data_IF_068229602646
#
_entry.id   IF_068229602646
#
_cell.length_a   1.000
_cell.length_b   1.000
_cell.length_c   1.000
_cell.angle_alpha   90.00
_cell.angle_beta   90.00
_cell.angle_gamma   90.00
#
_symmetry.space_group_name_H-M   'P 1'
#
loop_
_entity.id
_entity.type
_entity.pdbx_description
1 polymer ?
#
# COMPACT_ATOMS: atom_id res chain seq x y z
N UNK A 1 78.57 -40.53 -59.06
CA UNK A 1 78.88 -38.62 -59.37
C UNK A 1 78.34 -38.22 -57.99
N UNK A 2 78.55 -38.14 -57.11
CA UNK A 2 78.25 -37.03 -56.27
C UNK A 2 77.07 -35.56 -56.93
N UNK A 3 76.16 -35.70 -56.74
CA UNK A 3 75.30 -34.91 -57.26
C UNK A 3 75.29 -33.32 -56.88
N UNK A 4 76.03 -33.40 -55.52
CA UNK A 4 76.81 -32.11 -54.75
C UNK A 4 77.37 -31.10 -55.73
N UNK A 5 78.78 -31.44 -56.68
CA UNK A 5 79.38 -30.85 -57.31
C UNK A 5 79.04 -31.03 -58.85
N UNK A 6 78.80 -29.47 -59.38
CA UNK A 6 78.49 -29.53 -60.81
C UNK A 6 79.82 -29.23 -61.64
N UNK A 7 81.08 -29.01 -60.86
CA UNK A 7 82.20 -28.85 -61.69
C UNK A 7 83.35 -29.06 -61.03
N UNK A 8 84.15 -30.36 -61.51
CA UNK A 8 85.28 -31.10 -60.59
C UNK A 8 86.44 -31.52 -61.23
N UNK A 9 87.37 -30.44 -60.77
CA UNK A 9 88.60 -30.57 -61.21
C UNK A 9 90.02 -31.62 -60.63
N UNK A 10 90.43 -32.46 -60.61
CA UNK A 10 91.76 -33.08 -60.53
C UNK A 10 90.72 -34.24 -59.06
N UNK A 11 89.61 -34.18 -58.74
CA UNK A 11 88.71 -34.58 -57.37
C UNK A 11 88.31 -33.72 -56.44
N UNK A 12 88.66 -32.56 -57.14
CA UNK A 12 87.87 -31.39 -55.84
C UNK A 12 87.39 -30.57 -56.60
N UNK A 13 86.05 -30.16 -55.87
CA UNK A 13 85.07 -29.37 -56.09
C UNK A 13 85.15 -27.84 -56.06
N UNK A 14 85.50 -27.54 -57.19
CA UNK A 14 85.03 -26.17 -58.19
C UNK A 14 84.11 -25.14 -57.89
N UNK A 15 82.42 -25.82 -58.17
CA UNK A 15 81.19 -25.02 -58.15
C UNK A 15 80.31 -26.36 -57.78
N UNK A 16 79.48 -25.78 -56.68
CA UNK A 16 78.55 -27.06 -56.53
C UNK A 16 77.08 -26.80 -56.59
N UNK A 17 76.25 -27.68 -56.94
CA UNK A 17 74.80 -27.04 -57.22
C UNK A 17 74.31 -26.38 -56.48
N UNK A 18 74.12 -25.27 -57.29
CA UNK A 18 73.47 -24.15 -56.54
C UNK A 18 71.81 -24.36 -55.64
N UNK A 19 71.36 -25.62 -55.42
CA UNK A 19 70.68 -26.23 -54.71
C UNK A 19 70.55 -26.55 -53.28
N UNK A 20 70.97 -26.40 -52.07
CA UNK A 20 70.92 -27.12 -51.21
C UNK A 20 72.67 -27.06 -50.42
N UNK A 21 73.31 -26.73 -51.37
CA UNK A 21 74.55 -26.90 -51.04
C UNK A 21 75.79 -25.55 -51.53
N UNK A 22 76.88 -25.50 -50.06
CA UNK A 22 77.39 -24.54 -50.50
C UNK A 22 79.18 -24.36 -50.12
N UNK A 23 79.70 -24.37 -50.97
CA UNK A 23 81.26 -24.79 -51.17
C UNK A 23 82.51 -24.49 -50.12
N UNK A 24 82.34 -25.15 -49.12
CA UNK A 24 83.92 -24.76 -48.42
C UNK A 24 85.21 -24.87 -49.15
N UNK A 25 85.73 -23.15 -48.88
CA UNK A 25 86.73 -22.76 -49.67
C UNK A 25 87.84 -23.32 -49.00
N UNK A 26 88.26 -23.89 -48.13
CA UNK A 26 88.87 -24.68 -47.13
C UNK A 26 89.22 -26.67 -47.66
N UNK A 27 87.89 -26.78 -47.61
CA UNK A 27 88.61 -28.17 -48.24
C UNK A 27 88.12 -28.61 -49.50
N UNK A 28 87.63 -27.77 -50.01
CA UNK A 28 87.23 -27.90 -52.07
C UNK A 28 86.11 -28.94 -51.94
N UNK A 29 85.59 -28.95 -50.54
CA UNK A 29 83.86 -30.15 -50.64
C UNK A 29 82.85 -29.41 -50.82
N UNK A 30 81.47 -29.61 -51.14
CA UNK A 30 80.70 -28.99 -51.19
C UNK A 30 80.01 -29.62 -50.38
N UNK A 31 79.35 -28.11 -49.16
CA UNK A 31 78.83 -29.08 -47.80
C UNK A 31 77.09 -28.15 -48.04
N UNK A 32 76.39 -29.18 -47.34
CA UNK A 32 74.56 -28.90 -47.40
C UNK A 32 75.16 -27.46 -46.57
N UNK A 33 73.67 -26.93 -47.13
CA UNK A 33 73.28 -25.46 -46.63
C UNK A 33 72.39 -26.00 -45.52
N UNK A 34 72.89 -25.83 -44.42
CA UNK A 34 72.14 -26.21 -43.07
C UNK A 34 70.76 -25.14 -43.26
N UNK A 35 69.24 -25.37 -43.28
CA UNK A 35 68.11 -24.96 -43.06
C UNK A 35 67.73 -23.79 -44.10
N UNK A 36 68.21 -24.28 -45.11
CA UNK A 36 67.56 -23.56 -46.75
C UNK A 36 66.24 -23.96 -47.88
N UNK A 37 65.55 -24.53 -46.88
CA UNK A 37 64.33 -24.78 -47.16
C UNK A 37 64.60 -25.69 -48.48
N UNK A 38 65.45 -26.63 -48.47
CA UNK A 38 65.41 -27.81 -49.18
C UNK A 38 65.98 -29.27 -48.74
N UNK A 39 65.13 -29.78 -48.73
CA UNK A 39 65.33 -31.08 -47.84
C UNK A 39 66.06 -32.22 -49.10
N UNK A 40 67.63 -32.16 -49.33
CA UNK A 40 68.01 -33.06 -50.47
C UNK A 40 68.88 -34.35 -49.72
N UNK A 41 69.55 -34.12 -48.82
CA UNK A 41 69.94 -35.06 -47.85
C UNK A 41 69.54 -35.24 -46.12
N UNK A 42 68.81 -34.35 -45.82
CA UNK A 42 68.50 -34.06 -44.43
C UNK A 42 67.34 -34.52 -44.48
N UNK A 43 66.78 -34.90 -42.91
CA UNK A 43 65.88 -35.69 -42.31
C UNK A 43 64.78 -34.90 -42.36
N UNK A 44 64.97 -33.01 -41.92
CA UNK A 44 63.85 -31.82 -42.58
C UNK A 44 64.90 -30.90 -42.63
N UNK A 45 63.90 -30.19 -42.85
CA UNK A 45 64.48 -28.50 -43.37
C UNK A 45 63.37 -27.36 -43.02
N UNK A 46 63.22 -26.75 -42.21
CA UNK A 46 62.07 -25.89 -41.86
C UNK A 46 62.56 -24.33 -42.18
N UNK A 47 63.80 -24.24 -42.62
CA UNK A 47 64.40 -22.73 -43.37
C UNK A 47 64.71 -21.62 -41.87
N UNK A 48 64.58 -22.31 -40.66
CA UNK A 48 65.56 -21.73 -39.65
C UNK A 48 66.05 -22.25 -38.87
N UNK A 49 66.98 -22.26 -37.88
CA UNK A 49 67.87 -22.70 -36.91
C UNK A 49 67.11 -22.41 -35.46
N UNK A 50 65.93 -22.49 -35.12
CA UNK A 50 65.28 -22.40 -33.79
C UNK A 50 65.28 -23.91 -33.18
N UNK A 51 65.69 -24.21 -31.88
CA UNK A 51 65.62 -25.80 -31.53
C UNK A 51 64.31 -25.81 -31.09
N UNK A 52 63.40 -26.81 -31.16
CA UNK A 52 62.34 -27.38 -30.70
C UNK A 52 61.16 -26.88 -31.67
N UNK A 53 61.33 -26.39 -32.67
CA UNK A 53 60.18 -26.19 -33.43
C UNK A 53 60.06 -27.37 -33.96
N UNK A 54 60.90 -28.28 -34.90
CA UNK A 54 59.74 -29.57 -35.48
C UNK A 54 61.34 -29.46 -36.14
N UNK A 55 62.54 -28.73 -36.31
CA UNK A 55 63.62 -29.25 -37.58
C UNK A 55 64.69 -28.57 -36.58
N UNK A 56 65.60 -29.39 -36.21
CA UNK A 56 67.07 -28.41 -36.04
C UNK A 56 68.23 -29.00 -36.26
N UNK A 57 69.53 -28.70 -36.75
CA UNK A 57 70.12 -29.34 -37.22
C UNK A 57 69.88 -30.81 -38.23
N UNK A 58 69.28 -30.36 -39.50
CA UNK A 58 69.15 -31.47 -40.39
C UNK A 58 67.91 -32.80 -39.22
N UNK A 59 67.91 -32.32 -38.46
CA UNK A 59 67.01 -33.95 -37.50
C UNK A 59 65.62 -33.46 -36.94
N UNK A 60 64.81 -34.36 -37.14
CA UNK A 60 63.40 -34.13 -36.33
C UNK A 60 63.49 -33.70 -35.19
N UNK A 61 63.15 -32.89 -34.65
CA UNK A 61 63.14 -32.52 -32.78
C UNK A 61 61.46 -32.20 -32.45
N UNK A 62 61.45 -32.30 -31.35
CA UNK A 62 59.98 -31.40 -31.12
C UNK A 62 60.42 -31.47 -29.71
N UNK A 63 59.56 -30.07 -29.28
CA UNK A 63 58.58 -29.21 -28.16
C UNK A 63 58.98 -30.54 -26.28
N UNK A 64 59.54 -29.99 -25.76
CA UNK A 64 59.47 -30.81 -24.47
C UNK A 64 58.48 -31.35 -23.72
N UNK A 65 57.54 -30.07 -23.92
CA UNK A 65 56.36 -29.97 -23.77
C UNK A 65 55.15 -31.08 -24.40
N UNK A 66 55.94 -31.89 -25.31
CA UNK A 66 55.12 -32.41 -26.52
C UNK A 66 54.95 -34.20 -25.88
N UNK A 67 54.00 -34.73 -25.75
CA UNK A 67 53.82 -35.82 -25.08
C UNK A 67 53.87 -37.29 -25.98
N UNK A 68 53.12 -36.88 -27.35
CA UNK A 68 53.64 -37.30 -28.75
C UNK A 68 53.80 -36.88 -29.83
N UNK A 69 54.94 -36.91 -30.21
CA UNK A 69 55.99 -36.45 -31.34
C UNK A 69 56.06 -37.60 -32.73
N UNK A 70 55.89 -37.02 -33.65
CA UNK A 70 56.10 -37.89 -34.95
C UNK A 70 56.52 -37.08 -35.88
N UNK A 71 58.34 -37.80 -36.70
CA UNK A 71 58.89 -36.56 -37.17
C UNK A 71 58.58 -35.28 -37.26
N UNK A 72 59.27 -34.73 -35.61
CA UNK A 72 59.42 -33.24 -35.58
C UNK A 72 57.74 -32.91 -35.56
N UNK A 73 56.67 -33.67 -35.80
CA UNK A 73 55.46 -33.06 -35.76
C UNK A 73 54.79 -33.68 -34.07
N UNK A 74 54.16 -32.49 -33.13
CA UNK A 74 53.59 -32.65 -32.02
C UNK A 74 52.32 -33.12 -32.20
N UNK A 75 51.80 -34.52 -31.77
CA UNK A 75 50.41 -34.87 -32.14
C UNK A 75 49.85 -34.54 -31.27
N UNK A 76 50.06 -34.57 -29.61
CA UNK A 76 49.70 -34.47 -28.62
C UNK A 76 50.50 -34.08 -27.44
N UNK A 77 49.92 -32.49 -26.84
CA UNK A 77 50.97 -32.37 -25.97
C UNK A 77 50.68 -33.01 -24.04
N UNK A 78 51.63 -32.10 -23.63
CA UNK A 78 51.66 -32.81 -22.20
C UNK A 78 50.27 -32.50 -21.63
N UNK A 79 49.98 -32.84 -20.17
CA UNK A 79 48.69 -32.11 -19.28
C UNK A 79 49.26 -30.54 -19.25
N UNK A 80 48.11 -29.66 -19.24
CA UNK A 80 48.34 -28.64 -18.94
C UNK A 80 48.80 -27.27 -20.03
N UNK A 81 48.86 -28.13 -21.41
CA UNK A 81 49.52 -27.18 -22.35
C UNK A 81 48.06 -27.67 -23.48
N UNK A 82 48.37 -26.90 -24.71
CA UNK A 82 47.81 -26.47 -25.19
C UNK A 82 48.01 -26.60 -26.98
N UNK A 83 47.95 -27.79 -27.84
CA UNK A 83 47.87 -27.57 -29.42
C UNK A 83 47.76 -26.33 -30.03
N UNK A 84 48.90 -25.55 -30.69
CA UNK A 84 48.81 -24.80 -31.57
C UNK A 84 48.75 -25.13 -32.82
N UNK A 85 47.48 -25.66 -33.93
CA UNK A 85 47.67 -26.18 -34.53
C UNK A 85 48.44 -24.97 -35.90
N UNK A 86 48.33 -23.96 -36.21
CA UNK A 86 49.00 -23.11 -36.96
C UNK A 86 50.30 -22.69 -36.71
N UNK A 87 51.02 -23.12 -35.81
CA UNK A 87 52.51 -23.43 -35.46
C UNK A 87 52.80 -24.64 -35.22
N UNK A 88 52.29 -25.39 -35.06
CA UNK A 88 52.52 -26.92 -34.31
C UNK A 88 53.09 -26.81 -33.23
N UNK A 89 53.13 -26.61 -31.97
CA UNK A 89 53.58 -25.96 -30.66
C UNK A 89 52.85 -26.36 -29.59
N UNK A 90 53.43 -26.70 -28.82
CA UNK A 90 52.08 -26.80 -27.24
C UNK A 90 52.47 -25.37 -26.57
N UNK A 91 51.66 -25.04 -26.31
CA UNK A 91 51.45 -23.16 -25.59
C UNK A 91 51.01 -23.72 -24.28
N UNK A 92 51.28 -23.25 -22.97
CA UNK A 92 51.04 -23.78 -21.81
C UNK A 92 49.30 -23.00 -21.89
N UNK A 93 48.40 -23.48 -20.97
CA UNK A 93 46.94 -23.23 -20.86
C UNK A 93 46.80 -22.07 -19.81
N UNK A 94 46.90 -20.81 -20.02
CA UNK A 94 46.24 -19.71 -18.77
C UNK A 94 45.34 -19.89 -18.65
N UNK A 95 45.40 -19.60 -17.43
CA UNK A 95 44.37 -19.22 -16.43
C UNK A 95 43.85 -21.41 -16.32
N UNK A 96 44.55 -22.05 -16.06
CA UNK A 96 44.09 -23.25 -15.19
C UNK A 96 44.92 -23.66 -13.68
N UNK A 97 44.86 -22.42 -13.21
CA UNK A 97 45.81 -22.55 -11.62
C UNK A 97 47.29 -23.36 -11.75
N UNK A 98 48.09 -23.36 -12.51
CA UNK A 98 48.85 -24.10 -12.93
C UNK A 98 50.17 -23.50 -13.82
N UNK A 99 51.33 -22.94 -12.91
CA UNK A 99 52.58 -21.87 -13.78
C UNK A 99 53.32 -23.18 -14.21
N UNK A 100 53.31 -23.10 -15.52
CA UNK A 100 54.36 -24.22 -16.31
C UNK A 100 55.07 -23.20 -17.36
N UNK A 101 55.90 -23.92 -17.90
CA UNK A 101 56.46 -23.56 -19.41
C UNK A 101 56.95 -21.79 -19.65
N UNK A 102 56.83 -21.28 -19.84
CA UNK A 102 57.23 -19.59 -20.25
C UNK A 102 56.21 -18.42 -19.22
N UNK A 103 54.87 -19.15 -18.47
CA UNK A 103 54.09 -18.13 -18.33
C UNK A 103 54.64 -17.25 -16.53
N UNK A 104 54.41 -16.09 -17.16
CA UNK A 104 54.98 -15.21 -15.70
C UNK A 104 54.26 -15.21 -14.79
N UNK A 105 52.74 -15.35 -14.79
CA UNK A 105 51.49 -15.15 -13.82
C UNK A 105 50.65 -16.14 -14.40
N UNK A 106 49.56 -16.29 -13.39
CA UNK A 106 48.55 -17.19 -13.22
C UNK A 106 47.25 -17.04 -11.87
N UNK A 107 46.01 -17.38 -12.53
CA UNK A 107 44.98 -16.33 -11.60
C UNK A 107 43.55 -17.29 -11.98
N UNK A 108 43.92 -18.40 -12.63
CA UNK A 108 43.24 -19.40 -12.66
C UNK A 108 41.80 -18.93 -13.49
N UNK A 109 41.69 -18.17 -14.43
CA UNK A 109 40.91 -17.26 -15.22
C UNK A 109 41.28 -17.12 -16.27
N UNK A 110 40.79 -16.39 -17.33
CA UNK A 110 40.93 -15.96 -18.89
C UNK A 110 40.27 -14.52 -19.04
N UNK A 111 40.33 -13.71 -17.86
CA UNK A 111 40.01 -12.61 -17.85
C UNK A 111 40.91 -11.22 -18.10
N UNK A 112 40.27 -10.03 -18.89
CA UNK A 112 41.40 -9.32 -19.02
C UNK A 112 40.98 -7.74 -17.62
N UNK A 113 42.40 -7.45 -17.57
CA UNK A 113 42.86 -6.76 -16.59
C UNK A 113 42.59 -6.67 -15.17
N UNK A 114 42.66 -7.75 -14.64
CA UNK A 114 42.54 -8.53 -13.35
C UNK A 114 43.78 -8.68 -12.85
N UNK A 115 44.96 -9.37 -13.23
CA UNK A 115 46.03 -9.26 -12.76
C UNK A 115 46.92 -10.12 -13.92
N UNK A 116 46.08 -11.34 -14.64
CA UNK A 116 47.42 -11.63 -15.66
C UNK A 116 46.39 -12.67 -16.70
N UNK A 117 46.81 -12.04 -18.11
CA UNK A 117 46.00 -12.32 -18.89
C UNK A 117 47.19 -12.52 -20.01
N UNK A 118 46.90 -14.04 -20.76
CA UNK A 118 48.03 -14.51 -21.68
C UNK A 118 48.88 -15.07 -20.91
N UNK A 119 48.95 -15.44 -20.38
CA UNK A 119 50.02 -15.95 -19.07
C UNK A 119 51.00 -14.53 -18.85
N UNK A 120 50.70 -13.23 -19.46
CA UNK A 120 51.28 -12.19 -19.11
C UNK A 120 50.71 -11.19 -17.67
N UNK A 121 51.96 -10.55 -17.22
CA UNK A 121 51.20 -9.66 -16.12
C UNK A 121 50.25 -8.46 -16.69
N UNK A 122 49.42 -8.44 -16.21
CA UNK A 122 48.11 -7.14 -16.43
C UNK A 122 47.76 -6.69 -15.46
N UNK A 123 47.73 -5.46 -15.74
CA UNK A 123 47.07 -4.17 -14.55
C UNK A 123 46.14 -4.16 -15.05
N UNK A 124 44.76 -3.72 -13.98
CA UNK A 124 43.40 -2.74 -14.32
C UNK A 124 43.63 -1.68 -15.36
N UNK A 125 43.03 -1.81 -16.24
CA UNK A 125 42.26 -0.42 -17.34
C UNK A 125 42.46 0.64 -16.65
N UNK A 126 41.68 1.22 -15.82
CA UNK A 126 41.92 2.21 -15.44
C UNK A 126 42.96 2.81 -14.33
N UNK A 127 44.05 1.84 -14.27
CA UNK A 127 45.55 1.75 -13.53
C UNK A 127 45.99 3.01 -14.12
N UNK A 128 46.72 3.91 -13.73
CA UNK A 128 47.61 4.75 -14.19
C UNK A 128 49.33 5.01 -13.93
N UNK A 129 49.79 4.26 -12.98
CA UNK A 129 50.89 3.68 -12.21
C UNK A 129 50.17 2.20 -12.03
N UNK A 130 51.42 1.29 -12.72
CA UNK A 130 50.93 0.03 -12.36
C UNK A 130 52.84 -0.71 -12.04
N UNK A 131 52.20 -1.34 -11.17
CA UNK A 131 53.90 -2.34 -11.09
C UNK A 131 53.79 -3.58 -10.65
N UNK A 132 53.85 -4.31 -11.25
CA UNK A 132 54.40 -5.87 -11.05
C UNK A 132 52.54 -6.39 -11.05
N UNK A 133 51.46 -6.14 -12.01
CA UNK A 133 50.18 -6.38 -12.04
C UNK A 133 49.42 -5.83 -11.08
N UNK A 134 50.03 -4.75 -9.62
CA UNK A 134 49.96 -4.57 -8.36
C UNK A 134 49.02 -2.93 -9.02
N UNK A 135 48.30 -2.14 -8.93
CA UNK A 135 48.01 -0.70 -9.26
C UNK A 135 48.27 -0.09 -8.23
N UNK A 136 48.99 0.78 -8.30
CA UNK A 136 49.45 1.84 -7.47
C UNK A 136 48.10 3.45 -7.46
N UNK A 137 48.32 3.83 -8.29
CA UNK A 137 47.42 4.85 -8.77
C UNK A 137 46.65 4.76 -9.81
N UNK A 138 45.34 5.17 -9.46
CA UNK A 138 44.20 4.93 -10.41
C UNK A 138 43.89 6.05 -10.91
N UNK A 139 43.45 6.31 -12.15
CA UNK A 139 42.90 7.54 -13.11
C UNK A 139 42.25 8.65 -12.14
N UNK A 140 41.86 9.69 -12.79
CA UNK A 140 40.93 11.12 -11.96
C UNK A 140 39.63 10.06 -11.99
N UNK A 141 38.79 10.12 -11.76
CA UNK A 141 37.12 9.39 -11.52
C UNK A 141 37.33 8.03 -10.62
N UNK A 142 38.50 7.37 -10.40
CA UNK A 142 38.58 6.50 -9.95
C UNK A 142 39.44 6.34 -8.32
N UNK A 143 38.77 5.13 -7.52
CA UNK A 143 39.42 4.57 -6.34
C UNK A 143 39.86 3.61 -6.43
N UNK A 144 40.96 3.19 -5.31
CA UNK A 144 42.16 1.91 -5.44
C UNK A 144 41.33 0.86 -4.20
N UNK A 145 40.83 0.15 -4.81
CA UNK A 145 39.65 -0.80 -4.18
C UNK A 145 40.01 -2.15 -4.23
N UNK A 146 40.90 -3.54 -3.68
CA UNK A 146 41.55 -4.38 -3.61
C UNK A 146 42.27 -4.88 -5.27
N UNK A 147 43.29 -3.46 -5.46
CA UNK A 147 43.65 -3.89 -6.44
C UNK A 147 43.06 -3.51 -8.04
N UNK A 148 41.73 -2.92 -7.99
CA UNK A 148 41.18 -2.55 -8.70
C UNK A 148 40.42 -1.46 -8.54
N UNK A 149 40.64 -0.17 -10.41
CA UNK A 149 40.14 0.71 -10.21
C UNK A 149 38.54 1.07 -10.60
N UNK A 150 37.67 1.26 -9.31
CA UNK A 150 36.13 1.52 -8.66
C UNK A 150 36.33 2.85 -9.23
N UNK A 151 35.39 3.11 -9.93
CA UNK A 151 34.26 4.20 -9.99
C UNK A 151 33.93 5.18 -8.92
N UNK A 152 33.91 6.41 -8.97
CA UNK A 152 33.61 7.17 -7.84
C UNK A 152 32.30 8.12 -8.19
N UNK A 153 31.30 7.54 -7.39
CA UNK A 153 30.06 8.48 -7.72
C UNK A 153 30.30 9.40 -6.32
N UNK A 154 29.83 11.20 -7.21
CA UNK A 154 29.91 12.08 -6.34
C UNK A 154 31.27 12.97 -6.27
N UNK A 155 32.56 12.65 -7.53
CA UNK A 155 33.49 13.64 -7.04
C UNK A 155 33.06 14.77 -8.10
N UNK A 156 32.07 14.46 -9.00
CA UNK A 156 31.88 15.06 -10.34
C UNK A 156 32.35 14.90 -11.61
N UNK A 157 33.27 14.01 -12.16
CA UNK A 157 33.28 13.36 -13.22
C UNK A 157 33.34 12.07 -13.31
N UNK A 158 32.02 12.05 -14.72
CA UNK A 158 31.77 10.91 -15.08
C UNK A 158 32.55 9.99 -15.52
N UNK A 159 32.86 9.13 -15.22
CA UNK A 159 33.48 7.99 -16.17
C UNK A 159 32.83 6.80 -16.34
N UNK A 160 33.81 6.03 -17.40
CA UNK A 160 32.84 4.70 -17.73
C UNK A 160 31.84 3.99 -17.50
N UNK A 161 31.26 3.47 -16.52
CA UNK A 161 29.73 3.04 -16.40
C UNK A 161 28.81 3.97 -15.62
N UNK A 162 29.46 5.08 -15.24
CA UNK A 162 28.60 5.98 -14.96
C UNK A 162 27.61 7.02 -15.54
N UNK A 163 26.61 6.95 -15.21
CA UNK A 163 25.44 7.83 -16.09
C UNK A 163 25.24 9.15 -15.57
N UNK A 164 25.60 9.52 -14.27
CA UNK A 164 25.58 10.54 -13.17
C UNK A 164 26.55 11.21 -12.55
N UNK A 165 26.93 12.07 -11.98
CA UNK A 165 27.63 11.91 -10.76
C UNK A 165 26.96 13.66 -10.41
N UNK A 166 26.73 12.73 -8.59
CA UNK A 166 26.60 14.06 -8.10
C UNK A 166 27.72 14.82 -7.15
N UNK A 167 28.12 15.96 -7.66
CA UNK A 167 28.70 17.07 -7.10
C UNK A 167 28.25 17.92 -5.90
N UNK A 168 27.67 17.47 -5.50
CA UNK A 168 26.90 18.67 -4.50
C UNK A 168 25.51 19.59 -4.75
N UNK A 169 24.21 19.21 -4.88
CA UNK A 169 23.33 20.42 -4.45
C UNK A 169 21.89 19.76 -3.57
N UNK A 170 21.42 19.15 -3.16
CA UNK A 170 20.63 19.27 -2.17
C UNK A 170 19.10 18.65 -2.62
N UNK A 171 18.87 18.69 -3.66
CA UNK A 171 17.20 18.77 -4.15
C UNK A 171 16.94 17.52 -5.35
N UNK A 172 18.07 17.01 -5.85
CA UNK A 172 17.62 16.10 -6.76
C UNK A 172 18.10 14.48 -6.35
N UNK A 173 17.03 13.61 -6.09
CA UNK A 173 17.75 12.19 -5.73
C UNK A 173 17.27 11.47 -7.15
N UNK A 174 18.03 12.31 -8.30
CA UNK A 174 18.00 11.72 -9.81
C UNK A 174 18.95 11.13 -9.47
N UNK A 175 20.36 11.26 -9.02
CA UNK A 175 21.48 9.71 -9.61
C UNK A 175 21.54 9.12 -8.01
N UNK A 176 21.49 7.80 -8.35
CA UNK A 176 22.07 6.95 -7.05
C UNK A 176 22.53 5.33 -7.58
N UNK A 177 23.68 5.81 -6.86
CA UNK A 177 24.67 4.97 -7.50
C UNK A 177 25.35 4.71 -8.70
N UNK A 178 25.69 5.80 -9.18
CA UNK A 178 25.93 6.31 -10.46
C UNK A 178 25.12 6.37 -11.71
N UNK A 179 23.53 6.06 -11.52
CA UNK A 179 22.43 5.95 -12.27
C UNK A 179 21.56 7.05 -12.01
N UNK A 180 20.88 7.43 -13.17
CA UNK A 180 19.57 7.95 -12.84
C UNK A 180 18.70 7.24 -12.18
N UNK A 181 18.22 8.05 -11.25
CA UNK A 181 16.91 7.41 -10.66
C UNK A 181 15.69 7.58 -11.03
N UNK A 182 14.61 7.37 -11.41
CA UNK A 182 12.99 8.21 -11.94
C UNK A 182 11.99 7.97 -10.46
N UNK A 183 11.14 9.23 -10.51
CA UNK A 183 10.54 9.34 -9.59
C UNK A 183 9.37 8.40 -9.33
N UNK A 184 9.07 7.94 -8.70
CA UNK A 184 7.81 6.89 -8.65
C UNK A 184 6.15 7.47 -9.27
N UNK A 185 5.55 6.52 -9.99
CA UNK A 185 4.84 6.33 -10.81
C UNK A 185 5.43 7.76 -12.24
N UNK A 186 6.68 7.32 -12.56
CA UNK A 186 6.64 8.01 -13.70
C UNK A 186 6.95 7.04 -15.01
N UNK A 187 6.23 7.53 -15.99
CA UNK A 187 6.26 6.47 -17.26
C UNK A 187 7.34 6.68 -17.96
N UNK A 188 7.59 8.11 -18.22
CA UNK A 188 8.64 8.45 -19.29
C UNK A 188 9.82 8.91 -18.24
N UNK A 189 10.88 8.59 -18.14
CA UNK A 189 12.14 9.10 -17.49
C UNK A 189 13.30 9.40 -18.66
N UNK A 190 13.88 10.41 -18.44
CA UNK A 190 14.90 10.87 -19.22
C UNK A 190 16.07 11.06 -18.85
N UNK A 191 16.99 10.98 -18.37
CA UNK A 191 18.20 11.19 -17.41
C UNK A 191 17.56 11.39 -16.51
N UNK A 192 16.78 11.06 -15.74
CA UNK A 192 16.33 10.97 -14.32
C UNK A 192 15.16 12.34 -14.35
N UNK A 193 14.80 12.88 -15.53
CA UNK A 193 13.94 13.63 -15.45
C UNK A 193 12.57 12.76 -15.62
N UNK A 194 11.08 13.10 -14.81
CA UNK A 194 10.02 12.69 -15.19
C UNK A 194 9.50 13.95 -16.65
N UNK A 195 8.97 13.27 -17.43
CA UNK A 195 8.48 14.10 -18.55
C UNK A 195 7.26 13.28 -18.90
N UNK A 196 6.66 12.12 -18.35
CA UNK A 196 5.29 11.38 -18.68
C UNK A 196 5.06 10.93 -16.93
N UNK A 197 3.84 11.48 -16.04
CA UNK A 197 3.29 10.33 -15.55
C UNK A 197 2.51 9.24 -15.56
N UNK A 198 1.78 8.05 -14.53
CA UNK A 198 1.29 6.96 -14.83
C UNK A 198 0.12 7.65 -14.21
N UNK A 199 -0.75 6.66 -14.47
CA UNK A 199 -2.45 7.45 -14.56
C UNK A 199 -2.48 7.39 -12.77
N UNK A 200 -2.89 8.54 -12.38
CA UNK A 200 -3.41 8.95 -10.91
C UNK A 200 -1.89 9.87 -10.29
N UNK A 201 -1.22 10.23 -10.98
CA UNK A 201 -0.22 10.65 -10.65
C UNK A 201 -0.26 12.32 -11.64
N UNK A 202 -0.10 13.52 -10.98
CA UNK A 202 0.45 14.76 -11.81
C UNK A 202 1.81 14.78 -11.59
N UNK A 203 2.47 15.39 -12.98
CA UNK A 203 3.38 16.21 -12.87
C UNK A 203 3.36 17.20 -12.86
N UNK A 204 4.31 17.42 -11.51
CA UNK A 204 4.33 18.77 -10.47
C UNK A 204 6.02 19.00 -10.60
N UNK A 205 6.78 20.09 -10.58
CA UNK A 205 8.26 20.42 -10.69
C UNK A 205 9.23 19.32 -11.06
N UNK A 206 8.51 18.66 -12.17
CA UNK A 206 9.33 16.84 -12.57
C UNK A 206 9.48 16.20 -11.93
N UNK A 207 8.25 16.28 -10.89
CA UNK A 207 8.12 15.15 -10.06
C UNK A 207 7.13 14.42 -10.10
N UNK A 208 6.45 13.27 -10.18
CA UNK A 208 5.10 12.76 -10.17
C UNK A 208 4.34 12.70 -8.74
N UNK A 209 3.59 13.41 -7.97
CA UNK A 209 2.34 13.72 -7.38
C UNK A 209 1.57 13.35 -7.08
N UNK A 210 0.74 12.39 -5.90
CA UNK A 210 0.04 11.52 -6.51
C UNK A 210 -1.27 12.44 -5.98
N UNK A 211 -2.55 12.04 -6.58
CA UNK A 211 -3.56 13.35 -6.81
C UNK A 211 -4.59 13.12 -5.82
N UNK A 212 -4.84 13.78 -4.92
CA UNK A 212 -5.78 13.70 -3.59
C UNK A 212 -7.53 13.91 -4.50
N UNK A 213 -7.88 12.61 -3.58
CA UNK A 213 -9.12 13.22 -4.32
C UNK A 213 -9.59 12.14 -5.88
N UNK A 214 -8.69 11.59 -5.76
CA UNK A 214 -9.37 10.44 -7.32
C UNK A 214 -9.71 9.40 -7.44
N UNK A 215 -9.71 8.89 -6.32
CA UNK A 215 -9.89 7.26 -5.48
C UNK A 215 -8.97 6.44 -5.78
N UNK A 216 -7.99 6.58 -6.14
CA UNK A 216 -6.79 5.68 -6.28
C UNK A 216 -5.80 5.93 -5.33
N UNK A 217 -5.68 4.94 -4.20
CA UNK A 217 -4.73 5.29 -3.29
C UNK A 217 -3.64 4.60 -3.95
N UNK A 218 -2.23 5.61 -4.52
CA UNK A 218 -0.86 5.17 -4.70
C UNK A 218 0.01 6.15 -3.97
N UNK A 219 1.44 5.21 -4.46
CA UNK A 219 2.66 5.89 -4.10
C UNK A 219 2.51 6.21 -2.39
N UNK A 220 2.47 7.42 -1.97
CA UNK A 220 2.72 8.18 -0.53
C UNK A 220 1.50 8.52 0.19
N UNK A 221 0.49 7.55 -0.62
CA UNK A 221 -1.12 8.27 -0.11
C UNK A 221 -1.40 7.31 0.84
N UNK A 222 -1.97 7.52 2.08
CA UNK A 222 -2.56 6.77 3.38
C UNK A 222 -3.63 6.45 2.95
N UNK A 223 -4.50 7.54 2.44
CA UNK A 223 -6.09 7.20 1.86
C UNK A 223 -5.98 8.26 0.70
N UNK A 224 -7.46 7.77 0.13
CA UNK A 224 -8.30 8.60 -0.84
C UNK A 224 -9.82 8.34 -0.54
N UNK A 225 -10.42 9.45 -0.40
CA UNK A 225 -11.89 9.48 -0.07
C UNK A 225 -12.95 9.89 -1.22
N UNK A 226 -12.46 10.01 -2.37
CA UNK A 226 -12.42 10.86 -3.95
C UNK A 226 -12.93 12.21 -3.19
N UNK A 227 -13.03 13.22 -2.55
CA UNK A 227 -12.51 14.87 -2.28
C UNK A 227 -11.64 15.40 -1.67
N UNK A 228 -11.51 16.96 -1.45
CA UNK A 228 -10.56 17.16 -0.41
C UNK A 228 -10.64 18.08 0.97
N UNK A 229 -12.05 17.52 1.06
CA UNK A 229 -12.74 18.32 1.96
C UNK A 229 -12.05 17.73 3.56
N UNK A 230 -11.83 18.81 4.52
CA UNK A 230 -10.86 18.40 5.74
C UNK A 230 -12.26 18.06 6.40
N UNK A 231 -11.45 16.60 7.19
CA UNK A 231 -12.25 16.36 8.48
C UNK A 231 -12.98 15.17 8.06
N UNK A 232 -13.25 14.95 6.91
CA UNK A 232 -14.50 13.78 6.57
C UNK A 232 -13.23 12.39 6.54
N UNK A 233 -12.59 12.19 6.72
CA UNK A 233 -11.74 10.50 6.92
C UNK A 233 -10.41 10.75 5.89
N UNK A 234 -10.54 11.58 4.98
CA UNK A 234 -8.82 11.46 4.24
C UNK A 234 -8.64 13.07 3.90
N UNK A 235 -7.79 14.07 4.50
CA UNK A 235 -7.39 15.22 3.39
C UNK A 235 -5.73 15.01 3.50
N UNK A 236 -5.23 16.02 1.95
CA UNK A 236 -4.01 16.05 1.92
C UNK A 236 -3.48 14.42 1.93
N UNK A 237 -4.28 13.15 1.49
CA UNK A 237 -3.54 11.99 1.35
C UNK A 237 -3.13 11.49 2.62
N UNK A 238 -3.75 11.92 3.74
CA UNK A 238 -3.25 11.80 5.00
C UNK A 238 -4.85 11.12 5.74
N UNK A 239 -4.64 10.37 6.59
CA UNK A 239 -5.81 9.76 7.20
C UNK A 239 -6.07 10.93 8.30
N UNK A 240 -7.30 11.72 8.29
CA UNK A 240 -7.94 12.82 9.35
C UNK A 240 -9.27 12.18 9.93
N UNK A 241 -9.35 12.65 11.34
CA UNK A 241 -11.04 12.64 11.81
C UNK A 241 -11.63 13.99 12.44
N UNK A 242 -12.72 13.91 11.88
CA UNK A 242 -13.36 15.49 12.86
C UNK A 242 -12.35 15.64 14.33
N UNK A 243 -12.73 16.89 14.59
CA UNK A 243 -12.00 17.58 15.54
C UNK A 243 -12.63 17.20 17.02
N UNK A 244 -13.46 16.67 17.21
CA UNK A 244 -14.62 16.07 18.28
C UNK A 244 -14.47 14.77 18.32
N UNK A 245 -13.20 13.99 17.39
CA UNK A 245 -13.06 12.57 18.18
C UNK A 245 -11.84 12.47 18.80
N UNK A 246 -11.86 12.02 19.64
CA UNK A 246 -11.06 11.04 20.61
C UNK A 246 -10.26 9.94 20.28
N UNK A 247 -10.71 8.87 19.45
CA UNK A 247 -9.55 7.93 19.36
C UNK A 247 -9.74 8.49 17.49
N UNK A 248 -9.37 8.11 16.68
CA UNK A 248 -8.90 8.70 15.33
C UNK A 248 -8.07 7.30 15.47
N UNK A 249 -8.84 6.93 14.28
CA UNK A 249 -7.62 5.74 13.95
C UNK A 249 -8.35 5.43 11.94
N UNK A 250 -6.64 5.35 10.67
CA UNK A 250 -7.04 5.31 9.74
C UNK A 250 -8.43 6.37 9.01
N UNK A 251 -8.62 7.34 9.62
CA UNK A 251 -9.95 7.85 9.48
C UNK A 251 -10.97 7.84 9.43
N UNK A 252 -11.15 6.69 10.65
CA UNK A 252 -12.54 6.58 11.53
C UNK A 252 -12.01 6.82 13.14
N UNK A 253 -13.32 7.54 13.57
CA UNK A 253 -13.52 7.80 14.62
C UNK A 253 -13.89 6.97 15.70
N UNK A 254 -13.49 6.34 16.78
CA UNK A 254 -14.15 5.17 17.73
C UNK A 254 -14.51 5.66 19.06
N UNK A 255 -14.06 6.98 19.47
CA UNK A 255 -14.53 7.71 20.33
C UNK A 255 -14.35 9.07 20.37
N UNK A 256 -15.69 10.19 20.75
CA UNK A 256 -16.47 10.87 20.78
C UNK A 256 -16.07 11.88 21.87
N UNK A 257 -15.84 13.25 21.81
CA UNK A 257 -16.26 14.29 23.26
C UNK A 257 -17.41 13.62 24.03
N UNK A 258 -17.98 14.26 24.75
CA UNK A 258 -18.64 13.89 25.53
C UNK A 258 -20.68 14.21 25.28
N UNK A 259 -20.57 15.33 24.27
CA UNK A 259 -21.77 16.09 23.63
C UNK A 259 -21.75 15.25 22.11
N UNK A 260 -21.04 14.34 22.07
CA UNK A 260 -21.05 13.47 20.73
C UNK A 260 -21.38 12.14 20.74
N UNK A 261 -21.84 11.13 19.64
CA UNK A 261 -21.70 9.89 19.91
C UNK A 261 -21.08 9.39 18.61
N UNK A 262 -20.59 8.29 18.58
CA UNK A 262 -20.32 7.61 17.28
C UNK A 262 -21.03 6.68 16.64
N UNK A 263 -21.72 7.32 15.30
CA UNK A 263 -22.48 6.71 14.14
C UNK A 263 -21.68 6.67 13.12
N UNK A 264 -21.49 4.99 12.24
CA UNK A 264 -20.87 5.17 10.89
C UNK A 264 -19.22 5.77 10.62
N UNK A 265 -18.51 5.46 12.09
CA UNK A 265 -17.40 5.77 12.20
C UNK A 265 -17.07 7.65 12.65
N UNK A 266 -18.20 8.40 12.59
CA UNK A 266 -17.97 10.03 12.47
C UNK A 266 -18.71 10.24 14.05
N UNK A 267 -18.65 11.00 14.73
CA UNK A 267 -19.39 11.99 15.48
C UNK A 267 -20.02 12.67 15.03
N UNK A 268 -21.56 12.20 15.37
CA UNK A 268 -22.91 13.14 15.37
C UNK A 268 -23.35 13.58 16.62
N UNK A 269 -24.02 14.95 16.66
CA UNK A 269 -24.34 15.29 17.48
C UNK A 269 -25.47 14.35 18.35
N UNK A 270 -25.36 14.40 20.04
CA UNK A 270 -26.65 13.81 20.86
C UNK A 270 -27.18 14.34 21.18
N UNK A 271 -28.17 14.17 20.24
CA UNK A 271 -29.56 14.81 20.63
C UNK A 271 -30.42 14.50 21.87
N UNK A 272 -30.87 15.12 22.98
CA UNK A 272 -31.97 14.74 23.45
C UNK A 272 -31.70 14.73 25.04
N UNK A 273 -30.39 15.51 24.90
CA UNK A 273 -29.14 15.12 26.41
C UNK A 273 -29.57 16.70 27.16
N UNK A 274 -30.02 17.35 26.65
CA UNK A 274 -29.85 19.16 27.38
C UNK A 274 -28.84 19.86 27.06
N UNK A 275 -28.18 19.59 26.00
CA UNK A 275 -27.18 20.40 25.86
C UNK A 275 -27.00 20.45 24.50
N UNK A 276 -27.02 21.49 24.28
CA UNK A 276 -26.48 22.14 22.43
C UNK A 276 -24.85 22.39 22.20
N UNK A 277 -24.47 21.64 21.30
CA UNK A 277 -23.46 20.99 20.84
C UNK A 277 -22.91 22.31 19.79
N UNK A 278 -21.94 22.46 19.35
CA UNK A 278 -21.56 23.39 18.28
C UNK A 278 -22.80 23.35 16.51
N UNK A 279 -23.11 21.84 16.55
CA UNK A 279 -23.98 22.18 15.36
C UNK A 279 -25.35 21.79 15.39
N UNK A 280 -25.53 21.48 16.90
CA UNK A 280 -27.07 21.86 17.06
C UNK A 280 -27.92 23.04 17.17
N UNK A 281 -29.09 23.44 16.40
CA UNK A 281 -30.00 24.12 16.97
C UNK A 281 -30.91 24.36 18.23
N UNK A 282 -31.11 23.15 18.59
CA UNK A 282 -31.95 22.88 19.67
C UNK A 282 -31.40 21.35 20.20
N UNK A 283 -31.68 21.33 22.00
CA UNK A 283 -32.08 20.45 22.45
C UNK A 283 -32.76 20.52 24.22
N UNK A 284 -34.01 19.52 23.96
CA UNK A 284 -35.18 19.98 24.97
C UNK A 284 -35.15 19.05 25.65
N UNK A 285 -34.24 18.14 26.04
CA UNK A 285 -34.40 16.85 26.69
C UNK A 285 -35.02 15.45 26.02
N UNK A 286 -35.08 15.40 24.93
CA UNK A 286 -36.13 14.55 24.67
C UNK A 286 -36.21 14.20 22.89
N UNK A 287 -37.03 13.35 22.37
CA UNK A 287 -37.04 13.28 20.98
C UNK A 287 -37.83 13.08 20.14
N UNK A 288 -38.91 13.47 20.90
CA UNK A 288 -40.60 13.70 20.63
C UNK A 288 -40.53 14.50 19.28
N UNK A 289 -41.25 14.59 18.52
CA UNK A 289 -41.71 14.97 17.01
C UNK A 289 -42.85 16.08 17.47
N UNK A 290 -42.32 17.57 17.22
CA UNK A 290 -43.55 18.77 17.15
C UNK A 290 -43.64 19.44 18.63
N UNK A 291 -42.73 19.24 19.23
CA UNK A 291 -42.42 20.00 20.75
C UNK A 291 -41.37 21.44 20.76
N UNK A 292 -40.77 21.38 19.62
CA UNK A 292 -39.93 22.50 20.04
C UNK A 292 -38.64 21.83 18.79
N UNK A 293 -38.03 21.14 19.46
CA UNK A 293 -36.63 20.34 19.11
C UNK A 293 -36.85 18.83 18.46
N UNK A 294 -36.52 18.75 17.20
CA UNK A 294 -36.70 17.14 16.70
C UNK A 294 -35.43 16.83 15.79
N UNK A 295 -34.71 16.00 16.13
CA UNK A 295 -33.61 15.35 15.52
C UNK A 295 -32.22 16.58 15.66
N UNK A 296 -32.27 17.64 17.14
CA UNK A 296 -31.47 19.03 17.34
C UNK A 296 -31.63 19.69 15.93
N UNK A 297 -32.64 20.06 15.24
CA UNK A 297 -33.55 20.48 14.77
C UNK A 297 -34.73 21.35 14.96
N UNK A 298 -34.87 22.67 14.88
CA UNK A 298 -36.12 23.41 15.41
C UNK A 298 -37.19 22.69 14.91
N UNK A 299 -38.16 22.02 15.26
CA UNK A 299 -39.42 21.56 14.73
C UNK A 299 -40.47 22.18 15.50
N UNK A 300 -41.50 22.62 15.06
CA UNK A 300 -42.95 23.58 15.44
C UNK A 300 -44.19 22.50 15.45
N UNK A 301 -45.18 22.60 16.01
CA UNK A 301 -46.26 21.68 16.22
C UNK A 301 -46.73 21.62 14.85
N UNK A 302 -47.28 20.24 14.24
CA UNK A 302 -47.66 20.32 13.06
C UNK A 302 -48.92 21.49 12.05
N UNK A 303 -49.55 21.99 13.29
CA UNK A 303 -50.78 22.76 12.98
C UNK A 303 -49.96 24.36 13.32
N UNK A 304 -49.20 24.68 13.33
CA UNK A 304 -48.01 26.12 13.10
C UNK A 304 -47.61 26.69 11.54
N UNK A 305 -48.03 27.85 11.71
CA UNK A 305 -48.33 28.38 10.14
C UNK A 305 -46.74 29.01 10.09
N UNK A 306 -46.28 29.84 11.39
CA UNK A 306 -44.89 30.75 11.60
C UNK A 306 -44.17 30.26 12.54
N UNK A 307 -43.50 29.51 12.07
CA UNK A 307 -42.82 28.81 12.88
C UNK A 307 -40.77 29.97 13.23
N UNK A 308 -40.64 29.85 14.13
CA UNK A 308 -39.23 30.42 14.86
C UNK A 308 -38.77 30.13 15.81
N UNK A 309 -37.33 28.83 16.04
CA UNK A 309 -36.73 28.83 16.55
C UNK A 309 -37.60 27.73 17.29
N UNK A 310 -38.64 27.10 17.10
CA UNK A 310 -38.98 25.85 17.78
C UNK A 310 -40.23 26.34 18.73
N UNK A 311 -40.56 28.19 18.30
CA UNK A 311 -41.97 28.23 18.88
C UNK A 311 -42.67 28.48 17.76
N UNK A 312 -43.92 28.33 17.87
CA UNK A 312 -45.30 28.63 17.16
C UNK A 312 -45.38 29.90 17.32
N UNK A 313 -45.16 31.15 16.31
CA UNK A 313 -45.87 32.64 16.83
C UNK A 313 -47.27 32.22 16.02
N UNK A 314 -47.54 32.07 14.86
CA UNK A 314 -49.21 31.81 14.46
C UNK A 314 -49.58 30.82 13.83
N UNK A 315 -50.57 30.03 14.20
CA UNK A 315 -51.23 28.23 13.85
C UNK A 315 -51.86 28.67 12.52
N UNK A 316 -52.27 27.77 11.67
CA UNK A 316 -52.25 27.43 10.39
C UNK A 316 -53.80 28.42 10.38
N UNK A 317 -55.12 27.86 10.68
CA UNK A 317 -56.10 28.58 10.53
C UNK A 317 -56.69 29.15 12.00
N UNK A 318 -57.73 29.80 12.44
CA UNK A 318 -58.25 30.37 13.40
C UNK A 318 -59.49 29.17 14.47
N UNK A 319 -59.02 28.03 14.30
CA UNK A 319 -59.59 26.61 14.67
C UNK A 319 -58.34 26.69 16.29
N UNK A 320 -57.05 26.99 15.81
CA UNK A 320 -56.22 26.83 16.61
C UNK A 320 -55.48 28.03 17.33
N UNK A 321 -55.44 28.07 18.90
CA UNK A 321 -54.47 29.36 19.07
C UNK A 321 -53.34 29.28 19.52
N UNK A 322 -52.28 29.95 19.63
CA UNK A 322 -51.03 29.76 19.97
C UNK A 322 -51.42 29.21 21.66
N UNK A 323 -51.08 28.43 22.73
CA UNK A 323 -50.35 28.61 23.56
C UNK A 323 -49.26 29.56 23.95
N UNK A 324 -50.00 30.24 25.53
CA UNK A 324 -49.35 31.18 25.63
C UNK A 324 -47.66 30.50 26.60
N UNK A 325 -47.60 29.48 26.78
CA UNK A 325 -47.15 28.66 27.99
C UNK A 325 -45.67 27.57 27.39
N UNK A 326 -46.23 27.15 26.21
CA UNK A 326 -45.22 25.67 25.66
C UNK A 326 -44.67 26.35 24.21
N UNK A 327 -45.89 27.68 23.52
CA UNK A 327 -46.06 28.03 22.19
C UNK A 327 -46.63 27.13 21.24
N UNK A 328 -47.07 26.53 21.29
CA UNK A 328 -47.68 24.89 20.55
C UNK A 328 -49.40 25.80 20.32
N UNK A 329 -49.56 24.77 19.15
CA UNK A 329 -50.77 25.16 18.60
C UNK A 329 -52.05 24.28 19.29
N UNK A 330 -52.79 24.65 20.43
CA UNK A 330 -53.82 24.15 20.77
C UNK A 330 -55.56 24.76 20.01
N UNK A 331 -56.29 23.59 20.31
CA UNK A 331 -57.54 24.22 19.56
C UNK A 331 -58.30 25.26 20.15
N UNK A 332 -58.85 26.10 19.63
CA UNK A 332 -59.66 27.12 20.43
C UNK A 332 -60.91 26.85 20.60
N UNK A 333 -61.36 26.36 21.85
CA UNK A 333 -62.31 25.91 22.70
C UNK A 333 -63.43 27.82 22.18
N UNK A 334 -64.71 26.81 22.10
CA UNK A 334 -66.06 27.43 21.75
C UNK A 334 -66.28 28.41 20.56
N UNK A 335 -65.33 27.96 19.50
CA UNK A 335 -65.73 28.57 18.00
C UNK A 335 -66.66 28.12 17.00
N UNK A 336 -67.52 27.08 17.56
CA UNK A 336 -68.15 26.12 16.96
C UNK A 336 -67.38 25.31 15.79
N UNK A 337 -66.27 25.21 15.93
CA UNK A 337 -65.49 23.61 14.91
C UNK A 337 -64.99 22.79 16.23
N UNK A 338 -65.04 21.71 15.60
CA UNK A 338 -63.79 20.50 16.25
C UNK A 338 -63.42 19.63 15.82
N UNK A 339 -61.92 20.48 16.05
CA UNK A 339 -60.65 20.00 15.84
C UNK A 339 -59.52 19.23 16.88
N UNK A 340 -58.83 18.40 16.74
CA UNK A 340 -57.53 17.98 17.49
C UNK A 340 -58.38 16.95 18.72
N UNK A 341 -58.33 17.09 20.05
CA UNK A 341 -58.57 16.62 21.00
C UNK A 341 -60.31 16.80 21.65
N UNK A 342 -60.43 17.98 20.95
CA UNK A 342 -62.43 18.50 21.19
C UNK A 342 -62.90 16.82 20.76
N UNK A 343 -62.86 16.32 19.71
CA UNK A 343 -63.58 15.37 19.48
C UNK A 343 -63.77 14.24 20.29
N UNK A 344 -62.36 14.50 20.69
CA UNK A 344 -62.51 12.95 22.12
C UNK A 344 -63.46 13.30 22.97
N UNK A 345 -63.58 14.73 23.28
CA UNK A 345 -64.25 15.23 24.25
C UNK A 345 -65.84 15.17 23.44
N UNK A 346 -66.65 15.42 22.30
CA UNK A 346 -67.43 15.13 21.43
C UNK A 346 -68.09 13.56 22.06
N UNK A 347 -67.16 12.84 21.69
CA UNK A 347 -67.22 11.48 21.51
C UNK A 347 -67.95 11.03 23.06
N UNK A 348 -66.61 10.97 24.41
CA UNK A 348 -67.23 10.81 25.43
C UNK A 348 -68.54 11.91 26.11
N UNK A 349 -69.33 12.92 25.53
CA UNK A 349 -70.21 13.15 25.88
C UNK A 349 -71.01 13.16 25.16
N UNK A 350 -71.07 12.67 23.77
CA UNK A 350 -72.39 11.74 23.26
C UNK A 350 -72.56 10.47 23.62
N UNK A 351 -71.34 9.34 24.28
CA UNK A 351 -71.48 7.88 24.84
C UNK A 351 -72.29 8.02 26.36
N UNK A 352 -72.22 9.23 27.22
CA UNK A 352 -72.55 9.88 28.06
C UNK A 352 -74.04 9.93 27.92
N UNK A 353 -74.72 10.32 26.70
CA UNK A 353 -76.29 10.51 26.27
C UNK A 353 -76.75 9.61 25.70
N UNK A 354 -76.08 8.07 25.65
CA UNK A 354 -76.17 7.16 24.87
C UNK A 354 -76.76 6.17 26.02
N UNK A 355 -76.88 6.39 27.18
CA UNK A 355 -76.72 5.57 28.21
C UNK A 355 -78.11 6.05 28.99
N UNK A 356 -79.17 4.98 28.86
CA UNK A 356 -80.08 4.26 29.75
C UNK A 356 -79.62 4.38 31.27
N UNK A 357 -79.94 5.28 31.96
CA UNK A 357 -79.87 5.94 33.43
C UNK A 357 -80.67 4.73 33.92
N UNK A 358 -79.56 3.75 34.95
CA UNK A 358 -80.76 3.14 35.44
C UNK A 358 -80.19 3.22 37.35
N UNK A 359 -81.15 4.07 38.05
CA UNK A 359 -81.05 4.40 39.25
C UNK A 359 -79.70 4.10 40.07
N UNK A 360 -79.00 5.02 40.80
CA UNK A 360 -77.69 5.17 41.19
C UNK A 360 -77.79 4.37 42.72
N UNK A 361 -77.19 2.90 42.71
CA UNK A 361 -76.78 2.29 43.57
C UNK A 361 -75.37 2.01 44.33
N UNK A 362 -75.33 2.69 45.73
CA UNK A 362 -74.08 2.64 46.22
C UNK A 362 -73.77 1.36 46.70
N UNK A 363 -72.37 1.31 45.75
CA UNK A 363 -71.83 0.02 46.71
C UNK A 363 -70.28 -0.24 46.61
N UNK A 364 -70.30 -0.78 48.59
CA UNK A 364 -68.91 -0.60 49.23
C UNK A 364 -68.01 -1.69 48.09
N UNK A 365 -66.81 -1.23 47.58
CA UNK A 365 -65.58 -2.65 46.91
C UNK A 365 -64.62 -2.88 47.42
N UNK A 366 -64.62 -4.03 47.57
CA UNK A 366 -62.66 -3.98 48.47
C UNK A 366 -61.96 -4.50 47.21
N UNK A 367 -60.83 -3.84 47.17
CA UNK A 367 -59.86 -3.67 45.85
C UNK A 367 -58.82 -4.49 46.88
N UNK A 368 -58.10 -5.73 46.39
CA UNK A 368 -56.96 -6.12 46.76
C UNK A 368 -56.05 -6.28 45.59
N UNK A 369 -55.39 -5.37 45.70
CA UNK A 369 -54.56 -5.21 44.09
C UNK A 369 -54.29 -4.28 43.23
N UNK A 370 -53.66 -2.95 43.59
CA UNK A 370 -53.45 -2.66 41.87
C UNK A 370 -51.60 -2.16 41.86
N UNK A 371 -51.16 -2.95 41.03
CA UNK A 371 -50.17 -2.24 40.48
C UNK A 371 -49.73 -1.65 39.10
N UNK A 372 -49.43 -0.45 39.27
CA UNK A 372 -48.77 0.65 38.29
C UNK A 372 -47.47 0.30 38.16
N UNK A 373 -47.53 0.77 36.08
CA UNK A 373 -46.26 0.62 35.84
C UNK A 373 -45.63 1.94 35.81
N UNK A 374 -44.14 2.37 36.66
CA UNK A 374 -43.71 3.50 36.41
C UNK A 374 -43.86 4.14 37.81
N UNK A 375 -44.03 3.64 39.44
CA UNK A 375 -44.23 3.75 40.50
C UNK A 375 -44.28 2.77 41.11
N UNK A 376 -43.08 3.20 42.19
CA UNK A 376 -42.69 2.18 43.20
C UNK A 376 -43.89 1.43 44.01
N UNK A 377 -44.33 0.47 43.91
CA UNK A 377 -45.25 -0.86 45.13
C UNK A 377 -45.95 0.52 46.47
N UNK A 378 -47.05 0.45 46.17
CA UNK A 378 -47.60 1.54 47.80
C UNK A 378 -48.89 0.24 48.04
N UNK A 379 -47.48 -0.49 49.48
CA UNK A 379 -48.47 -1.30 49.80
C UNK A 379 -49.71 -1.11 50.91
N UNK A 380 -50.84 -1.68 50.47
CA UNK A 380 -51.72 -1.55 51.73
C UNK A 380 -52.61 -0.27 51.67
N UNK A 381 -53.14 0.37 50.78
CA UNK A 381 -54.40 2.05 51.44
C UNK A 381 -55.64 1.35 50.76
N UNK A 382 -56.27 1.15 51.87
CA UNK A 382 -57.93 1.39 51.78
C UNK A 382 -58.41 2.77 51.38
N UNK A 383 -58.42 2.56 50.04
CA UNK A 383 -59.38 3.83 49.37
C UNK A 383 -60.50 3.91 49.47
N UNK A 384 -61.13 4.45 49.83
CA UNK A 384 -62.74 4.15 49.59
C UNK A 384 -63.00 4.61 48.40
N UNK A 385 -63.87 4.27 47.69
CA UNK A 385 -63.70 4.28 46.02
C UNK A 385 -65.84 5.16 45.79
N UNK A 386 -66.00 6.31 45.81
CA UNK A 386 -67.21 6.47 45.47
C UNK A 386 -67.30 6.06 43.53
N UNK A 387 -68.11 4.63 43.67
CA UNK A 387 -68.24 4.42 41.99
C UNK A 387 -69.41 4.68 41.66
N UNK A 388 -69.85 5.90 40.55
CA UNK A 388 -71.23 6.31 40.08
C UNK A 388 -71.42 5.49 39.66
N UNK A 389 -70.84 5.08 38.22
CA UNK A 389 -72.02 4.62 37.36
C UNK A 389 -70.68 3.21 36.61
N UNK A 390 -71.88 2.04 36.10
CA UNK A 390 -71.15 1.30 35.47
C UNK A 390 -71.69 1.84 34.15
N UNK A 391 -70.82 0.90 33.16
CA UNK A 391 -70.91 1.75 31.28
C UNK A 391 -70.30 0.02 30.95
N UNK A 392 -71.54 -0.23 29.81
CA UNK A 392 -71.19 -1.59 29.00
C UNK A 392 -71.44 -1.18 27.43
N UNK A 393 -70.08 -0.92 26.80
CA UNK A 393 -70.40 -1.02 25.38
C UNK A 393 -69.39 -1.95 24.41
N UNK A 394 -70.69 -2.65 23.20
CA UNK A 394 -69.83 -3.39 22.87
C UNK A 394 -68.95 -4.90 23.14
N UNK A 395 -69.33 -5.84 24.61
CA UNK A 395 -68.69 -6.35 25.41
C UNK A 395 -67.77 -6.09 26.14
N UNK A 396 -67.53 -4.52 26.40
CA UNK A 396 -66.30 -3.89 26.98
C UNK A 396 -66.71 -3.17 28.37
N UNK A 397 -67.04 -3.62 29.60
CA UNK A 397 -67.37 -3.22 30.59
C UNK A 397 -66.37 -1.98 31.37
N UNK A 398 -66.73 -0.87 31.41
CA UNK A 398 -66.08 0.18 32.38
C UNK A 398 -66.57 0.95 33.62
N UNK A 399 -65.60 1.34 34.60
CA UNK A 399 -66.13 2.05 35.65
C UNK A 399 -65.69 3.38 35.85
N UNK A 400 -66.80 4.01 36.05
CA UNK A 400 -66.34 5.66 36.17
C UNK A 400 -65.74 6.17 37.59
N UNK A 401 -65.11 6.91 38.72
CA UNK A 401 -64.75 7.00 39.52
C UNK A 401 -64.88 8.65 40.23
N UNK A 402 -65.33 9.08 41.21
CA UNK A 402 -66.01 10.57 41.43
C UNK A 402 -64.86 11.50 41.79
N UNK A 403 -63.58 10.83 42.18
CA UNK A 403 -62.65 11.75 42.50
C UNK A 403 -61.39 12.04 42.03
N UNK A 404 -61.02 11.46 40.78
CA UNK A 404 -59.90 10.90 39.39
C UNK A 404 -59.94 11.42 38.41
N UNK A 405 -61.59 11.74 37.72
CA UNK A 405 -61.55 12.00 36.59
C UNK A 405 -60.68 11.13 35.19
N UNK A 406 -60.65 9.95 36.16
CA UNK A 406 -60.08 8.62 35.40
C UNK A 406 -60.99 7.41 34.91
N UNK A 407 -60.79 6.87 33.76
CA UNK A 407 -61.82 6.02 32.82
C UNK A 407 -61.10 4.93 32.61
N UNK A 408 -61.65 4.05 33.42
CA UNK A 408 -60.79 2.56 34.06
C UNK A 408 -61.59 1.51 32.64
N UNK A 409 -60.57 1.03 31.78
CA UNK A 409 -61.39 0.26 30.75
C UNK A 409 -60.85 -1.21 31.11
N UNK A 410 -61.43 -1.71 31.96
CA UNK A 410 -61.07 -3.42 32.03
C UNK A 410 -61.79 -4.73 31.52
N UNK A 411 -61.71 -5.87 31.15
CA UNK A 411 -62.13 -6.78 31.50
C UNK A 411 -62.76 -7.26 32.99
N UNK A 412 -63.49 -7.61 33.46
CA UNK A 412 -63.64 -7.70 35.07
C UNK A 412 -64.71 -8.75 35.13
N UNK A 413 -64.94 -10.10 35.48
CA UNK A 413 -65.58 -10.65 36.00
C UNK A 413 -66.64 -10.41 37.26
N UNK A 414 -67.66 -10.24 37.59
CA UNK A 414 -68.57 -9.38 38.76
C UNK A 414 -69.26 -10.39 39.64
N UNK A 415 -68.95 -11.55 40.27
CA UNK A 415 -69.57 -11.79 41.50
C UNK A 415 -70.94 -11.15 42.13
N UNK A 416 -71.47 -10.90 42.31
CA UNK A 416 -72.75 -10.53 42.80
C UNK A 416 -73.56 -11.21 44.11
N UNK A 417 -73.21 -10.63 45.07
CA UNK A 417 -73.82 -11.14 46.41
C UNK A 417 -74.70 -10.60 46.97
N UNK A 418 -75.96 -10.59 48.38
CA UNK A 418 -76.81 -9.71 48.66
C UNK A 418 -76.62 -8.40 49.37
N UNK A 419 -75.10 -8.31 49.98
CA UNK A 419 -74.56 -7.70 50.91
C UNK A 419 -73.16 -6.93 50.12
N UNK A 420 -72.27 -7.89 49.28
CA UNK A 420 -71.02 -7.58 48.70
C UNK A 420 -70.61 -7.68 47.42
N UNK A 421 -70.38 -6.75 46.43
CA UNK A 421 -69.77 -7.20 45.04
C UNK A 421 -68.01 -7.32 44.79
N UNK A 422 -67.94 -8.24 44.54
CA UNK A 422 -66.35 -8.45 44.50
C UNK A 422 -66.13 -8.67 42.98
N UNK A 423 -65.36 -7.99 42.40
CA UNK A 423 -64.87 -7.62 41.24
C UNK A 423 -63.02 -8.23 41.17
N UNK A 424 -62.36 -8.92 40.26
CA UNK A 424 -61.32 -10.10 39.98
C UNK A 424 -61.12 -9.36 38.46
N UNK A 425 -60.13 -8.52 38.49
CA UNK A 425 -59.84 -7.71 37.21
C UNK A 425 -58.58 -9.03 36.50
N UNK A 426 -59.25 -9.21 34.87
CA UNK A 426 -58.12 -10.40 34.53
C UNK A 426 -57.33 -10.36 34.09
N UNK A 427 -56.89 -9.11 33.53
CA UNK A 427 -55.79 -7.79 33.09
C UNK A 427 -54.97 -6.85 33.46
N UNK A 428 -53.86 -6.60 32.82
CA UNK A 428 -53.28 -5.37 33.31
C UNK A 428 -54.38 -4.10 32.83
N UNK A 429 -54.40 -3.28 34.12
CA UNK A 429 -55.15 -1.90 34.29
C UNK A 429 -54.28 -0.98 33.64
N UNK A 430 -54.03 -0.19 32.42
CA UNK A 430 -53.61 1.01 32.33
C UNK A 430 -54.60 1.89 32.63
N UNK A 431 -54.04 2.70 33.82
CA UNK A 431 -54.17 4.46 33.81
C UNK A 431 -53.66 5.67 33.23
N UNK A 432 -54.62 6.03 32.88
CA UNK A 432 -53.97 7.64 31.79
C UNK A 432 -54.42 8.51 32.70
N UNK A 433 -53.44 9.12 33.22
CA UNK A 433 -53.41 10.39 34.05
C UNK A 433 -54.15 11.73 33.09
N UNK A 434 -54.86 12.00 32.53
CA UNK A 434 -55.47 13.24 32.02
C UNK A 434 -55.27 14.60 32.75
N UNK A 435 -54.39 15.56 32.06
CA UNK A 435 -54.13 17.05 32.51
C UNK A 435 -55.24 17.76 31.54
#
# INVERSE_FOLDING_TARGET
MDNSCTNCLNGQCQECNTKGWILNLSTLQCELIIDDNIVTDEQCDDGNIIPMDGCFQQQYECQDSCSECYLGYCLNCQPNWKLDMQFNMCFPICGDGLIVGYEVCEDSNSSIYDGCYQCQLQCDKNCQICDQSVCQVCLLGFNLINNHCVEVCGDGIIVDQEECDDQINLIDQICNQCKYTCNIGCKLCVFGVCELCEEGYLLQDFQCQSICGDKIIIGSEQCDDGNQNPYDGCHLCQFQCQQECLDCKFGKCYDCQLEYLVDNYQCIDLCGNEAISKNEQCDDGNLEPFDGCYNCLYSCDQNCQVCQSGYCLQCKNNQWQVNSINFTCQPFCGDQFVVGYEQYMMDVMIAILSVKILVPVVLRVNVNHVQLDGIQQINNAFQYVEIFQFLEMNNVKMVMIYNMMVVIIVNFNVKMNVHFVTMEFVKHVILKDGL
#
